data_IF_032807265430
#
_entry.id   IF_032807265430
#
_cell.length_a   1.000
_cell.length_b   1.000
_cell.length_c   1.000
_cell.angle_alpha   90.00
_cell.angle_beta   90.00
_cell.angle_gamma   90.00
#
_symmetry.space_group_name_H-M   'P 1'
#
loop_
_entity.id
_entity.type
_entity.pdbx_description
1 polymer ?
#
# COMPACT_ATOMS: atom_id res chain seq x y z
N UNK A 1 -6.45 7.11 -2.38
CA UNK A 1 -5.49 6.28 -2.78
C UNK A 1 -4.77 4.97 -2.04
N UNK A 2 -4.44 4.09 -2.30
CA UNK A 2 -4.23 2.86 -1.89
C UNK A 2 -2.56 2.82 -2.14
N UNK A 3 -1.56 2.80 -0.79
CA UNK A 3 -0.27 2.53 -1.17
C UNK A 3 -0.08 1.07 -0.41
N UNK A 4 0.71 0.27 -1.22
CA UNK A 4 0.91 -0.91 -0.96
C UNK A 4 2.42 -1.42 -0.66
N UNK A 5 3.48 -2.03 -0.48
CA UNK A 5 4.51 -2.71 -1.10
C UNK A 5 5.49 -3.62 0.24
N UNK A 6 6.57 -3.99 -0.77
CA UNK A 6 7.52 -5.23 0.02
C UNK A 6 7.90 -4.80 1.53
N UNK A 7 7.55 -5.59 2.35
CA UNK A 7 8.34 -5.40 3.69
C UNK A 7 10.18 -5.13 3.28
N UNK A 8 10.49 -5.35 2.18
CA UNK A 8 12.33 -5.07 1.99
C UNK A 8 12.38 -3.67 1.26
N UNK A 9 10.99 -2.88 1.03
CA UNK A 9 11.51 -1.27 0.71
C UNK A 9 12.31 -0.74 1.28
N UNK A 10 13.13 -0.21 0.67
CA UNK A 10 14.46 0.62 1.43
C UNK A 10 14.30 2.20 0.67
N UNK A 11 14.21 1.91 -0.25
CA UNK A 11 14.29 3.49 -1.15
C UNK A 11 12.59 4.96 -0.83
N UNK A 12 13.38 5.50 0.43
CA UNK A 12 12.44 6.21 1.03
C UNK A 12 12.62 7.80 0.26
N UNK A 13 13.54 7.81 -0.62
CA UNK A 13 13.04 9.32 -1.37
C UNK A 13 12.52 8.72 -2.70
N UNK A 14 12.30 8.21 -3.32
CA UNK A 14 11.19 7.65 -4.19
C UNK A 14 9.86 7.73 -3.42
N UNK A 15 9.55 6.92 -2.01
CA UNK A 15 8.43 6.87 -1.76
C UNK A 15 8.12 8.56 -0.97
N UNK A 16 9.05 9.44 -0.74
CA UNK A 16 8.85 10.93 -0.05
C UNK A 16 8.32 11.39 -1.90
N UNK A 17 9.13 11.55 -2.92
CA UNK A 17 8.60 11.68 -4.06
C UNK A 17 7.09 11.69 -4.29
N UNK A 18 6.86 10.32 -4.42
CA UNK A 18 5.46 10.06 -4.80
C UNK A 18 4.63 10.44 -3.87
N UNK A 19 4.96 10.46 -2.60
CA UNK A 19 4.13 10.90 -1.88
C UNK A 19 3.43 12.90 -1.43
N UNK A 20 4.65 13.66 -2.54
CA UNK A 20 4.82 14.53 -2.55
C UNK A 20 4.25 14.83 -3.33
N UNK A 21 3.87 14.56 -4.30
CA UNK A 21 2.82 14.80 -5.18
C UNK A 21 0.96 14.46 -4.87
N UNK A 22 0.47 13.46 -3.79
CA UNK A 22 -0.60 13.83 -3.50
C UNK A 22 -1.40 15.01 -3.55
N UNK A 23 -2.37 14.85 -4.11
CA UNK A 23 -2.99 16.53 -3.50
C UNK A 23 -3.79 16.43 -1.68
N UNK A 24 -3.01 17.40 -1.44
CA UNK A 24 -3.91 17.30 -0.36
C UNK A 24 -5.03 16.73 0.34
N UNK A 25 -5.48 16.94 1.42
CA UNK A 25 -6.75 16.03 1.75
C UNK A 25 -7.26 15.01 1.00
N UNK A 26 -6.03 13.94 0.20
CA UNK A 26 -7.00 12.70 -0.24
C UNK A 26 -6.09 12.17 0.85
N UNK A 27 -7.22 11.26 1.31
CA UNK A 27 -6.86 9.72 1.88
C UNK A 27 -6.04 9.00 1.75
N UNK A 28 -5.18 8.68 2.27
CA UNK A 28 -3.90 7.45 2.23
C UNK A 28 -4.26 6.20 2.98
N UNK A 29 -4.42 5.00 2.10
CA UNK A 29 -4.90 3.73 2.60
C UNK A 29 -3.63 2.95 2.60
N UNK A 30 -3.47 2.08 3.46
CA UNK A 30 -2.81 1.18 3.98
C UNK A 30 -2.29 0.02 4.56
N UNK A 31 -1.93 -1.14 5.03
CA UNK A 31 -2.10 -2.17 5.02
C UNK A 31 -0.91 -2.50 6.74
N UNK A 32 -0.69 -1.01 6.99
CA UNK A 32 0.26 -1.16 7.97
C UNK A 32 1.53 -2.08 8.32
N UNK A 33 1.93 -3.23 7.20
CA UNK A 33 3.08 -4.07 7.18
C UNK A 33 4.02 -3.17 7.27
N UNK A 34 5.37 -3.64 8.02
CA UNK A 34 6.48 -3.64 8.03
C UNK A 34 7.36 -3.18 6.20
N UNK A 35 8.02 -2.05 6.32
CA UNK A 35 8.66 -1.65 4.99
C UNK A 35 7.81 -0.53 4.82
N UNK A 36 7.32 -0.64 2.91
CA UNK A 36 6.53 -0.17 2.38
C UNK A 36 4.82 0.87 3.07
N UNK A 37 4.53 0.06 3.44
CA UNK A 37 3.46 0.82 4.36
C UNK A 37 3.71 1.00 5.74
N UNK A 38 4.74 1.02 6.46
CA UNK A 38 5.05 1.68 7.46
C UNK A 38 5.45 3.30 7.25
N UNK A 39 6.73 3.02 6.08
CA UNK A 39 6.98 4.17 5.39
C UNK A 39 6.22 5.28 4.78
N UNK A 40 4.87 4.82 4.41
CA UNK A 40 4.00 5.41 3.43
C UNK A 40 2.97 6.18 5.01
N UNK A 41 3.32 5.50 6.03
CA UNK A 41 2.25 5.94 6.87
C UNK A 41 3.09 7.59 7.63
N UNK A 42 4.16 7.10 7.87
CA UNK A 42 5.04 8.33 8.54
C UNK A 42 5.03 9.23 7.32
N UNK A 43 5.60 9.19 5.72
CA UNK A 43 6.04 9.93 5.03
C UNK A 43 4.29 10.76 4.90
N UNK A 44 3.38 10.28 5.06
CA UNK A 44 1.75 10.61 4.40
C UNK A 44 1.72 11.54 5.73
N UNK A 45 1.60 11.11 6.88
CA UNK A 45 1.51 12.14 7.98
C UNK A 45 2.10 13.04 8.25
N UNK A 46 3.36 12.99 8.09
CA UNK A 46 4.53 14.07 7.92
C UNK A 46 3.68 15.25 7.11
N UNK A 47 3.15 15.15 5.65
CA UNK A 47 2.41 16.14 4.88
C UNK A 47 1.13 16.00 5.50
N UNK A 48 0.33 15.88 6.44
CA UNK A 48 -0.87 16.17 6.98
C UNK A 48 -2.12 15.45 6.03
N UNK A 49 -1.64 14.58 5.32
CA UNK A 49 -2.37 13.53 4.94
C UNK A 49 -3.36 13.00 5.74
N UNK A 50 -4.82 12.95 5.24
CA UNK A 50 -5.79 11.65 6.55
C UNK A 50 -4.72 10.24 6.09
N UNK A 51 -4.50 9.56 6.90
CA UNK A 51 -4.10 8.11 6.88
C UNK A 51 -5.32 6.86 7.61
N UNK A 52 -5.45 6.17 6.22
CA UNK A 52 -6.24 4.59 7.34
C UNK A 52 -5.44 3.25 7.10
N UNK A 53 -5.44 3.10 8.29
CA UNK A 53 -4.63 1.64 8.38
C UNK A 53 -5.23 0.32 8.34
N UNK A 54 -4.97 -0.45 7.94
CA UNK A 54 -5.98 -1.81 7.65
C UNK A 54 -4.86 -2.97 8.18
N UNK A 55 -4.65 -3.20 9.52
CA UNK A 55 -3.98 -4.22 9.63
C UNK A 55 -4.59 -5.58 9.50
N UNK A 56 -3.66 -6.90 9.38
CA UNK A 56 -3.93 -7.93 8.88
C UNK A 56 -4.12 -8.51 10.36
N UNK A 57 -5.12 -9.20 10.63
CA UNK A 57 -5.83 -9.89 11.89
C UNK A 57 -5.69 -11.41 12.20
N UNK A 58 -4.26 -11.64 11.71
CA UNK A 58 -3.32 -13.05 12.07
C UNK A 58 -3.73 -14.05 13.06
N UNK A 59 -4.29 -13.23 13.95
CA UNK A 59 -4.91 -14.11 15.36
C UNK A 59 -6.40 -14.59 14.90
N UNK A 60 -6.85 -14.09 13.94
CA UNK A 60 -8.30 -14.58 13.83
C UNK A 60 -8.20 -15.30 12.96
N UNK A 61 -7.87 -15.17 11.50
CA UNK A 61 -7.77 -15.21 10.23
C UNK A 61 -6.69 -16.29 9.93
N UNK A 62 -5.47 -16.23 10.67
CA UNK A 62 -4.14 -17.23 10.39
C UNK A 62 -3.68 -16.44 8.79
N UNK A 63 -3.92 -17.26 8.21
CA UNK A 63 -3.05 -17.03 6.22
C UNK A 63 -3.49 -16.24 5.59
N UNK A 64 -5.15 -16.27 6.10
CA UNK A 64 -6.14 -15.76 5.29
C UNK A 64 -6.20 -14.09 5.65
N UNK A 65 -5.57 -13.91 6.19
CA UNK A 65 -5.78 -12.81 6.98
C UNK A 65 -5.28 -11.49 6.18
N UNK A 66 -3.90 -11.61 5.69
CA UNK A 66 -3.63 -11.02 4.15
C UNK A 66 -4.07 -10.60 3.26
N UNK A 67 -4.72 -11.60 2.49
CA UNK A 67 -5.88 -11.74 1.55
C UNK A 67 -7.01 -10.66 1.54
N UNK A 68 -7.46 -11.35 3.06
CA UNK A 68 -9.51 -10.47 3.34
C UNK A 68 -8.77 -8.84 3.69
N UNK A 69 -7.68 -8.59 4.49
CA UNK A 69 -7.27 -7.05 4.18
C UNK A 69 -7.45 -6.15 3.43
N UNK A 70 -6.48 -7.37 2.15
CA UNK A 70 -6.13 -6.60 0.98
C UNK A 70 -7.54 -6.22 0.02
N UNK A 71 -8.24 -7.37 0.44
CA UNK A 71 -9.52 -7.16 -0.33
C UNK A 71 -10.47 -6.13 0.35
N UNK A 72 -10.48 -5.88 1.89
CA UNK A 72 -10.69 -4.65 3.03
C UNK A 72 -10.53 -3.19 2.36
N UNK A 73 -9.34 -3.59 1.98
CA UNK A 73 -8.39 -2.08 1.48
C UNK A 73 -8.78 -1.59 0.03
N UNK A 74 -8.89 -2.41 -0.89
CA UNK A 74 -9.25 -2.07 -1.81
C UNK A 74 -11.06 -1.79 -2.17
N UNK A 75 -11.81 -2.63 -1.63
CA UNK A 75 -13.66 -2.42 -1.15
C UNK A 75 -13.61 -1.04 -0.43
N UNK A 76 -12.63 -0.33 0.10
CA UNK A 76 -12.68 1.14 -0.16
C UNK A 76 -12.95 2.09 -1.07
N UNK A 77 -12.87 1.94 -1.87
CA UNK A 77 -13.24 2.69 -3.59
C UNK A 77 -12.00 3.84 -3.48
N UNK A 78 -10.99 3.20 -3.69
CA UNK A 78 -9.81 3.74 -4.35
C UNK A 78 -9.22 4.18 -5.81
N UNK A 79 -9.12 5.37 -6.53
CA UNK A 79 -8.90 5.52 -7.90
C UNK A 79 -8.01 5.02 -8.34
N UNK A 80 -6.53 4.47 -7.03
CA UNK A 80 -5.59 4.36 -7.70
C UNK A 80 -4.87 3.29 -6.80
N UNK A 81 -3.87 2.27 -6.99
CA UNK A 81 -2.96 1.34 -5.95
C UNK A 81 -1.33 2.32 -6.54
N UNK A 82 -0.97 2.76 -5.72
CA UNK A 82 0.74 3.16 -5.88
C UNK A 82 1.67 1.73 -5.27
N UNK A 83 2.11 0.63 -5.80
CA UNK A 83 2.70 -0.49 -5.49
C UNK A 83 4.48 -0.17 -5.47
N UNK A 84 5.09 -0.21 -4.22
CA UNK A 84 6.41 -0.13 -3.96
C UNK A 84 6.69 -1.57 -3.97
N UNK A 85 7.12 -2.24 -5.28
CA UNK A 85 7.57 -3.58 -5.33
C UNK A 85 9.24 -3.71 -5.31
N UNK A 86 9.44 -3.84 -4.43
CA UNK A 86 11.25 -4.33 -4.27
C UNK A 86 11.31 -5.86 -5.09
N UNK A 87 12.40 -6.13 -5.54
CA UNK A 87 12.64 -7.43 -6.00
C UNK A 87 12.72 -9.00 -5.18
N UNK A 88 12.40 -9.78 -5.32
CA UNK A 88 12.34 -11.23 -4.70
C UNK A 88 10.98 -11.16 -3.90
N UNK A 89 10.23 -12.11 -3.52
CA UNK A 89 9.33 -12.46 -2.74
C UNK A 89 8.26 -11.23 -2.36
N UNK A 90 7.17 -10.81 -2.83
CA UNK A 90 6.45 -9.56 -1.89
C UNK A 90 5.46 -10.35 -2.10
N UNK A 91 4.46 -11.52 -1.47
CA UNK A 91 3.35 -12.19 -1.73
C UNK A 91 1.88 -11.30 -1.58
N UNK A 92 2.24 -10.38 -0.49
CA UNK A 92 0.92 -9.62 -0.73
C UNK A 92 0.72 -8.20 -1.41
N UNK A 93 1.83 -7.79 -1.63
CA UNK A 93 1.92 -6.97 -3.05
C UNK A 93 1.64 -7.13 -4.57
N UNK A 94 1.84 -8.67 -4.50
CA UNK A 94 1.91 -9.33 -5.50
C UNK A 94 0.25 -9.49 -5.57
N UNK A 95 -0.13 -9.84 -4.66
CA UNK A 95 -2.01 -10.10 -4.60
C UNK A 95 -2.73 -8.86 -4.29
N UNK A 96 -2.36 -7.70 -3.93
CA UNK A 96 -3.18 -6.62 -4.05
C UNK A 96 -3.41 -5.90 -5.71
N UNK A 97 -1.97 -6.29 -6.44
CA UNK A 97 -1.89 -5.58 -7.81
C UNK A 97 -2.54 -6.59 -8.86
N UNK A 98 -2.37 -7.82 -8.28
CA UNK A 98 -3.54 -8.42 -9.36
C UNK A 98 -5.10 -8.34 -9.02
N UNK A 99 -5.64 -8.44 -7.52
CA UNK A 99 -6.82 -7.97 -7.28
C UNK A 99 -7.54 -6.74 -8.14
N UNK A 100 -6.10 -6.02 -7.80
CA UNK A 100 -6.66 -3.98 -8.01
C UNK A 100 -7.02 -4.15 -9.69
N UNK A 101 -5.97 -4.44 -10.67
CA UNK A 101 -6.14 -4.85 -11.77
C UNK A 101 -7.75 -5.60 -12.17
N UNK A 102 -7.37 -6.67 -11.67
CA UNK A 102 -8.83 -7.59 -11.78
C UNK A 102 -10.11 -6.85 -11.53
N UNK A 103 -10.37 -5.65 -10.55
CA UNK A 103 -11.46 -4.65 -10.40
C UNK A 103 -10.91 -3.82 -11.08
N UNK A 104 -10.28 -3.32 -12.26
CA UNK A 104 -9.98 -2.11 -13.29
C UNK A 104 -9.45 -0.96 -12.77
N UNK A 105 -9.36 -0.89 -11.22
CA UNK A 105 -8.69 0.00 -10.46
C UNK A 105 -6.99 -0.14 -11.16
N UNK A 106 -6.53 1.52 -11.54
CA UNK A 106 -5.16 1.71 -12.23
C UNK A 106 -4.09 1.26 -10.98
N UNK A 107 -3.08 0.62 -11.81
CA UNK A 107 -2.04 0.82 -10.45
C UNK A 107 -0.79 0.88 -11.31
N UNK A 108 0.10 2.23 -10.25
CA UNK A 108 0.78 2.88 -10.60
C UNK A 108 2.56 1.32 -9.66
N UNK A 109 2.74 1.24 -10.34
CA UNK A 109 4.44 0.26 -9.65
C UNK A 109 5.38 1.20 -9.86
N UNK A 110 6.19 1.16 -8.72
CA UNK A 110 7.49 1.50 -8.12
C UNK A 110 8.60 0.46 -8.59
N UNK A 111 9.39 0.67 -9.29
CA UNK A 111 10.62 -0.09 -9.52
C UNK A 111 11.37 0.29 -8.68
N UNK A 112 12.31 -0.83 -7.53
CA UNK A 112 13.37 -0.23 -7.08
C UNK A 112 14.77 -0.06 -8.27
N UNK A 113 15.11 1.07 -8.01
CA UNK A 113 16.31 1.10 -9.20
C UNK A 113 17.50 0.72 -8.18
#
# INVERSE_FOLDING_TARGET
MLICGSRTWTDRALMAAVIARIPPGSPVVHGGARGADRMADALARARGLAVEVYPADWARYGMAAGPLRDLAMLARGVDVVLAFRAPGPSPGTDHMIRIARAAGVRVWMADAG
#
